data_IF_966883991476
#
_entry.id   IF_966883991476
#
_cell.length_a   1.000
_cell.length_b   1.000
_cell.length_c   1.000
_cell.angle_alpha   90.00
_cell.angle_beta   90.00
_cell.angle_gamma   90.00
#
_symmetry.space_group_name_H-M   'P 1'
#
loop_
_entity.id
_entity.type
_entity.pdbx_description
1 polymer ?
#
# COMPACT_ATOMS: atom_id res chain seq x y z
N UNK A 1 13.54 -0.63 3.44
CA UNK A 1 14.00 -0.23 2.17
C UNK A 1 13.72 1.34 2.39
N UNK A 2 14.20 2.17 1.33
CA UNK A 2 13.78 3.37 1.47
C UNK A 2 13.93 3.73 -0.58
N UNK A 3 12.52 4.74 -0.79
CA UNK A 3 12.53 4.42 -2.67
C UNK A 3 13.20 5.84 -2.98
N UNK A 4 14.39 6.40 -2.46
CA UNK A 4 15.25 7.99 -2.41
C UNK A 4 14.90 7.72 -4.58
N UNK A 5 14.55 8.37 -5.50
CA UNK A 5 14.48 8.78 -6.72
C UNK A 5 15.75 8.66 -7.04
N UNK A 6 16.23 7.96 -8.37
CA UNK A 6 17.95 7.66 -8.34
C UNK A 6 18.53 6.77 -7.70
N UNK A 7 18.11 6.58 -6.59
CA UNK A 7 18.69 5.56 -5.58
C UNK A 7 18.22 5.05 -4.67
N UNK A 8 17.28 3.81 -4.62
CA UNK A 8 16.70 3.03 -3.74
C UNK A 8 17.73 2.42 -2.87
N UNK A 9 17.86 2.51 -1.54
CA UNK A 9 18.38 2.15 -0.24
C UNK A 9 17.76 1.04 -0.01
N UNK A 10 18.67 -0.44 0.17
CA UNK A 10 18.49 -1.39 1.25
C UNK A 10 19.22 -1.56 1.91
N UNK A 11 18.92 -2.38 3.26
CA UNK A 11 19.19 -3.12 4.23
C UNK A 11 20.03 -4.38 3.23
N UNK A 12 21.25 -4.51 3.85
CA UNK A 12 22.16 -5.84 3.64
C UNK A 12 21.52 -7.17 4.30
N UNK A 13 21.14 -7.02 5.67
CA UNK A 13 20.27 -7.95 5.81
C UNK A 13 19.04 -8.57 5.29
N UNK A 14 18.57 -7.86 4.53
CA UNK A 14 17.69 -7.82 3.42
C UNK A 14 17.69 -8.75 2.07
N UNK A 15 18.78 -8.14 1.92
CA UNK A 15 19.33 -8.11 0.28
C UNK A 15 20.42 -9.32 -0.14
N UNK A 16 21.02 -9.54 1.03
CA UNK A 16 21.84 -10.81 1.15
C UNK A 16 21.15 -11.92 1.54
N UNK A 17 20.86 -12.86 1.35
CA UNK A 17 20.61 -13.61 1.65
C UNK A 17 21.76 -14.60 2.19
N UNK A 18 21.44 -15.86 2.93
CA UNK A 18 22.18 -16.94 2.93
C UNK A 18 22.34 -17.90 2.23
N UNK A 19 23.54 -18.95 2.11
CA UNK A 19 24.01 -19.75 1.53
C UNK A 19 22.97 -20.75 1.06
N UNK A 20 22.15 -20.53 1.94
CA UNK A 20 21.20 -21.54 1.53
C UNK A 20 19.57 -21.20 2.03
N UNK A 21 18.86 -20.39 1.36
CA UNK A 21 17.94 -19.16 1.82
C UNK A 21 16.40 -20.18 1.38
N UNK A 22 15.91 -19.93 2.09
CA UNK A 22 14.26 -20.70 2.09
C UNK A 22 13.70 -19.73 0.92
N UNK A 23 12.47 -20.57 0.64
CA UNK A 23 11.46 -19.58 -0.53
C UNK A 23 11.37 -18.27 0.01
N UNK A 24 10.71 -18.63 1.12
CA UNK A 24 10.38 -17.25 1.95
C UNK A 24 10.94 -15.94 2.14
N UNK A 25 12.27 -16.64 2.14
CA UNK A 25 13.41 -15.46 2.70
C UNK A 25 13.66 -14.61 0.95
N UNK A 26 13.50 -15.78 -0.21
CA UNK A 26 13.78 -15.34 -1.71
C UNK A 26 12.48 -14.24 -1.65
N UNK A 27 11.09 -14.94 -1.33
CA UNK A 27 9.75 -14.29 -1.54
C UNK A 27 10.17 -12.68 -0.76
N UNK A 28 10.96 -12.96 0.30
CA UNK A 28 10.67 -11.29 1.13
C UNK A 28 10.89 -10.51 0.40
N UNK A 29 13.10 -11.15 -0.23
CA UNK A 29 13.33 -10.32 -0.66
C UNK A 29 12.71 -9.57 -1.96
N UNK A 30 12.36 -10.46 -2.74
CA UNK A 30 11.38 -9.95 -4.43
C UNK A 30 10.32 -9.24 -3.77
N UNK A 31 9.57 -9.25 -2.93
CA UNK A 31 8.65 -8.23 -2.20
C UNK A 31 9.10 -7.05 -1.44
N UNK A 32 10.03 -6.89 -1.50
CA UNK A 32 10.69 -5.93 -0.83
C UNK A 32 11.18 -4.75 -2.00
N UNK A 33 12.08 -5.49 -3.39
CA UNK A 33 12.42 -5.05 -4.10
C UNK A 33 11.28 -4.43 -5.23
N UNK A 34 10.20 -5.03 -5.37
CA UNK A 34 9.25 -4.73 -5.86
C UNK A 34 8.01 -3.34 -4.84
N UNK A 35 8.35 -3.58 -3.83
CA UNK A 35 7.78 -2.31 -3.47
C UNK A 35 8.18 -1.20 -3.10
N UNK A 36 9.95 -1.31 -3.16
CA UNK A 36 10.38 0.03 -3.23
C UNK A 36 10.56 0.50 -5.03
N UNK A 37 10.11 -0.37 -5.47
CA UNK A 37 9.89 0.04 -7.07
C UNK A 37 8.82 0.37 -7.44
N UNK A 38 7.62 0.36 -6.80
CA UNK A 38 6.36 0.32 -7.08
C UNK A 38 6.04 2.12 -7.05
N UNK A 39 6.87 2.02 -5.53
CA UNK A 39 7.24 3.89 -5.24
C UNK A 39 7.66 4.66 -6.21
N UNK A 40 7.99 4.25 -7.29
CA UNK A 40 8.63 4.68 -8.73
C UNK A 40 7.37 5.77 -9.23
N UNK A 41 6.17 5.29 -8.64
CA UNK A 41 4.44 5.43 -9.26
C UNK A 41 4.19 6.41 -8.17
N UNK A 42 4.16 5.66 -6.84
CA UNK A 42 3.30 6.08 -5.99
C UNK A 42 3.98 6.43 -4.82
N UNK A 43 4.30 7.77 -4.93
CA UNK A 43 5.34 8.43 -4.01
C UNK A 43 6.30 9.27 -4.52
N UNK A 44 6.65 9.01 -5.98
CA UNK A 44 7.73 9.88 -6.72
C UNK A 44 7.04 10.26 -7.82
N UNK A 45 6.35 10.12 -8.66
CA UNK A 45 5.91 10.29 -9.99
C UNK A 45 4.62 10.75 -9.63
N UNK A 46 3.81 9.81 -8.60
CA UNK A 46 2.40 10.77 -8.13
C UNK A 46 3.15 10.72 -6.04
N UNK A 47 2.81 12.23 -5.55
CA UNK A 47 3.60 12.39 -4.32
C UNK A 47 2.12 12.88 -3.60
N UNK A 48 1.64 12.50 -2.14
CA UNK A 48 1.10 13.09 -1.29
C UNK A 48 1.12 14.66 -1.44
N UNK A 49 0.34 15.25 -0.91
CA UNK A 49 0.25 17.11 -0.30
C UNK A 49 0.66 16.82 0.78
N UNK A 50 0.73 16.19 1.71
CA UNK A 50 1.27 16.22 3.25
C UNK A 50 1.08 14.53 4.26
N UNK A 51 2.04 15.15 4.63
CA UNK A 51 2.33 13.27 5.41
C UNK A 51 1.28 12.12 6.11
N UNK A 52 0.06 13.32 6.16
CA UNK A 52 -0.61 12.42 6.72
C UNK A 52 -2.23 11.67 5.56
N UNK A 53 -1.02 11.41 4.78
CA UNK A 53 -1.57 10.83 3.05
C UNK A 53 -0.23 9.87 3.17
N UNK A 54 0.69 9.54 3.59
CA UNK A 54 1.66 9.32 3.70
C UNK A 54 1.38 7.27 3.34
N UNK A 55 0.12 7.19 4.20
CA UNK A 55 -0.36 5.84 3.88
C UNK A 55 -0.67 5.05 2.87
N UNK A 56 -1.12 6.26 1.88
CA UNK A 56 -1.08 6.04 0.62
C UNK A 56 -0.13 5.35 -0.38
N UNK A 57 0.97 5.78 -0.12
CA UNK A 57 1.98 5.28 -1.34
C UNK A 57 2.33 4.00 -0.32
N UNK A 58 2.28 4.03 0.80
CA UNK A 58 2.64 2.61 1.49
C UNK A 58 1.95 1.36 0.98
N UNK A 59 0.54 1.49 0.76
CA UNK A 59 -0.25 0.63 0.70
C UNK A 59 -0.50 0.27 -0.64
N UNK A 60 -0.20 1.27 -1.79
CA UNK A 60 -0.27 1.10 -3.27
C UNK A 60 1.39 0.09 -3.40
N UNK A 61 2.44 0.53 -2.47
CA UNK A 61 3.47 -0.20 -2.95
C UNK A 61 3.58 -1.77 -2.59
N UNK A 62 3.01 -1.67 -1.19
CA UNK A 62 2.98 -3.10 -0.27
C UNK A 62 1.82 -3.51 -1.58
N UNK A 63 0.60 -3.39 -2.11
CA UNK A 63 -0.44 -3.93 -2.92
C UNK A 63 0.17 -4.32 -4.30
N UNK A 64 0.70 -3.14 -5.16
CA UNK A 64 1.56 -3.66 -5.94
C UNK A 64 2.33 -5.19 -6.11
N UNK A 65 3.57 -4.52 -5.29
CA UNK A 65 4.65 -5.38 -4.56
C UNK A 65 3.94 -7.05 -4.93
N UNK A 66 2.76 -7.04 -3.59
CA UNK A 66 2.14 -8.78 -4.02
C UNK A 66 2.19 -9.06 -5.73
N UNK A 67 1.31 -8.35 -6.15
CA UNK A 67 1.12 -8.48 -7.71
C UNK A 67 2.21 -8.77 -8.34
N UNK A 68 3.20 -7.88 -8.04
CA UNK A 68 4.47 -8.15 -8.85
C UNK A 68 4.89 -9.47 -8.95
N UNK A 69 5.44 -9.80 -7.79
CA UNK A 69 6.00 -11.15 -7.45
C UNK A 69 5.01 -12.22 -8.09
N UNK A 70 3.55 -12.50 -7.68
CA UNK A 70 2.90 -13.53 -7.56
C UNK A 70 3.37 -14.26 -8.81
N UNK A 71 3.20 -13.92 -10.30
CA UNK A 71 3.74 -14.82 -11.35
C UNK A 71 5.66 -15.24 -11.42
N UNK A 72 5.83 -14.76 -10.38
CA UNK A 72 7.73 -15.24 -10.41
C UNK A 72 7.45 -16.34 -9.44
N UNK A 73 6.96 -16.73 -8.08
CA UNK A 73 6.56 -17.56 -7.00
C UNK A 73 5.11 -18.52 -7.40
N UNK A 74 5.17 -19.40 -8.61
CA UNK A 74 3.98 -19.87 -8.64
C UNK A 74 3.50 -20.73 -7.48
N UNK A 75 4.69 -21.47 -6.79
CA UNK A 75 4.41 -22.56 -5.99
C UNK A 75 4.21 -22.03 -4.67
N UNK A 76 3.94 -20.66 -3.83
CA UNK A 76 3.08 -20.08 -3.24
C UNK A 76 2.44 -19.81 -3.02
N UNK A 77 1.53 -20.22 -2.41
CA UNK A 77 -0.31 -19.74 -1.84
C UNK A 77 -0.09 -18.15 -1.36
N UNK A 78 -0.02 -17.56 -2.44
CA UNK A 78 0.11 -15.99 -2.20
C UNK A 78 -1.27 -15.09 -1.29
N UNK A 79 -2.38 -16.24 -1.75
CA UNK A 79 -3.31 -15.70 -1.09
C UNK A 79 -4.02 -15.95 0.78
N UNK A 80 -2.66 -17.50 0.91
CA UNK A 80 -2.32 -17.58 2.34
C UNK A 80 -1.03 -16.93 2.89
N UNK A 81 -0.33 -16.47 1.81
CA UNK A 81 0.34 -15.73 2.36
C UNK A 81 0.09 -14.42 2.84
N UNK A 82 -0.84 -13.68 1.99
CA UNK A 82 -1.37 -12.57 2.42
C UNK A 82 -2.27 -12.53 3.60
N UNK A 83 -3.19 -13.65 3.93
CA UNK A 83 -3.88 -13.38 5.25
C UNK A 83 -2.91 -14.07 6.32
N UNK A 84 -2.08 -14.61 6.36
CA UNK A 84 -0.88 -14.70 7.46
C UNK A 84 0.30 -13.64 7.41
N UNK A 85 0.35 -12.82 6.81
CA UNK A 85 1.57 -11.65 6.82
C UNK A 85 0.70 -10.55 7.26
N UNK A 86 -0.65 -10.16 7.01
CA UNK A 86 -1.32 -8.98 7.32
C UNK A 86 -1.95 -8.78 8.10
N UNK A 87 -3.44 -9.90 8.77
CA UNK A 87 -4.14 -10.09 9.40
C UNK A 87 -3.92 -10.05 10.82
N UNK A 88 -2.95 -10.86 11.35
CA UNK A 88 -2.82 -10.91 12.88
C UNK A 88 -2.04 -9.26 12.88
N UNK A 89 -1.08 -9.35 12.23
CA UNK A 89 -0.57 -7.70 12.60
C UNK A 89 -1.80 -6.47 12.32
N UNK A 90 -2.80 -6.40 11.62
CA UNK A 90 -3.77 -5.53 11.47
C UNK A 90 -4.93 -5.86 12.80
N UNK A 91 -5.31 -6.96 13.16
CA UNK A 91 -6.26 -7.17 13.86
C UNK A 91 -5.48 -7.27 15.77
N UNK A 92 -4.54 -7.52 15.43
CA UNK A 92 -3.40 -7.17 17.16
C UNK A 92 -3.67 -5.92 17.42
N UNK A 93 -3.49 -4.43 16.48
CA UNK A 93 -3.74 -2.91 16.89
C UNK A 93 -5.60 -2.59 16.75
N UNK A 94 -6.05 -3.23 15.57
CA UNK A 94 -7.55 -2.82 15.30
C UNK A 94 -8.06 -2.74 16.12
N UNK A 95 -8.68 -3.97 16.82
CA UNK A 95 -9.63 -4.49 17.54
C UNK A 95 -9.16 -4.08 19.01
N UNK A 96 -8.45 -2.81 19.32
CA UNK A 96 -7.72 -2.09 20.60
C UNK A 96 -8.56 -1.15 20.76
N UNK A 97 -9.21 -0.41 22.30
CA UNK A 97 -9.51 0.62 22.56
C UNK A 97 -8.58 2.06 21.96
N UNK A 98 -7.56 1.43 21.08
CA UNK A 98 -6.22 2.27 20.89
C UNK A 98 -6.22 2.55 19.09
N UNK A 99 -7.33 2.10 18.45
CA UNK A 99 -7.42 1.99 16.95
C UNK A 99 -7.52 3.15 16.20
N UNK A 100 -6.95 3.08 15.61
CA UNK A 100 -6.93 4.57 14.64
C UNK A 100 -7.21 4.24 13.67
N UNK A 101 -8.14 5.46 12.86
CA UNK A 101 -8.42 5.32 11.36
C UNK A 101 -6.81 5.22 10.62
N UNK A 102 -6.86 4.16 9.49
CA UNK A 102 -6.30 4.13 8.70
C UNK A 102 -5.82 6.22 7.86
N UNK A 103 -6.13 6.66 7.88
CA UNK A 103 -5.42 8.35 7.66
C UNK A 103 -5.90 8.99 8.87
N UNK A 104 -4.32 9.15 9.09
CA UNK A 104 -4.37 9.96 10.68
C UNK A 104 -4.01 11.42 10.40
N UNK A 105 -4.98 12.32 10.77
CA UNK A 105 -4.11 13.49 10.85
C UNK A 105 -2.84 13.96 11.41
N UNK A 106 -1.79 14.42 11.00
CA UNK A 106 -0.56 14.88 11.42
C UNK A 106 -0.67 16.59 11.63
N UNK A 107 -0.10 17.43 12.42
CA UNK A 107 -0.49 18.73 12.26
C UNK A 107 1.14 18.99 12.42
N UNK A 108 2.12 18.00 12.85
CA UNK A 108 3.50 18.75 12.90
C UNK A 108 4.05 17.23 12.45
N UNK A 109 5.60 18.01 11.37
CA UNK A 109 6.29 16.53 11.00
C UNK A 109 7.56 15.75 11.87
N UNK A 110 7.63 16.20 13.37
CA UNK A 110 7.98 15.69 14.25
C UNK A 110 7.51 14.19 14.61
N UNK A 111 6.28 14.24 14.55
CA UNK A 111 5.43 12.71 14.87
C UNK A 111 5.29 12.02 13.68
N UNK A 112 5.77 12.26 12.64
CA UNK A 112 5.40 11.68 11.49
C UNK A 112 6.01 10.17 11.59
N UNK A 113 6.63 9.69 12.66
CA UNK A 113 7.22 8.94 12.72
C UNK A 113 5.81 7.93 14.01
N UNK A 114 5.56 8.67 14.30
CA UNK A 114 4.26 8.06 14.84
C UNK A 114 3.16 7.22 14.00
N UNK A 115 2.66 7.88 12.39
CA UNK A 115 1.97 7.11 11.62
C UNK A 115 1.86 6.37 11.00
N UNK A 116 3.42 5.36 11.43
CA UNK A 116 4.44 4.08 10.25
C UNK A 116 3.40 3.50 11.17
N UNK A 117 2.91 2.51 11.21
CA UNK A 117 2.63 1.12 12.20
C UNK A 117 1.96 0.30 11.56
N UNK A 118 0.90 -0.80 12.39
CA UNK A 118 0.54 -1.98 11.70
C UNK A 118 -0.98 -1.51 10.89
N UNK A 119 -1.33 0.01 11.38
CA UNK A 119 -3.04 0.32 10.60
C UNK A 119 -2.22 0.84 9.01
N UNK A 120 -0.99 1.24 9.07
CA UNK A 120 -0.89 1.63 7.49
C UNK A 120 -0.03 0.50 6.98
N UNK A 121 0.63 -0.45 7.53
CA UNK A 121 1.37 -1.50 6.82
C UNK A 121 0.59 -2.90 6.21
N UNK A 122 -0.65 -2.79 7.36
CA UNK A 122 -0.88 -4.10 7.71
C UNK A 122 -2.36 -4.20 7.23
N UNK A 123 -3.36 -3.35 8.22
CA UNK A 123 -4.75 -2.86 7.66
C UNK A 123 -4.51 -2.38 6.55
N UNK A 124 -4.05 -1.31 6.02
CA UNK A 124 -4.74 -0.44 4.61
C UNK A 124 -4.24 -1.64 3.63
N UNK A 125 -3.62 -2.18 3.42
CA UNK A 125 -3.42 -3.27 2.08
C UNK A 125 -5.06 -4.11 2.06
N UNK A 126 -5.04 -4.75 3.63
CA UNK A 126 -6.19 -5.46 3.80
C UNK A 126 -7.78 -4.67 3.00
N UNK A 127 -7.59 -3.58 3.26
CA UNK A 127 -8.92 -2.71 2.74
C UNK A 127 -8.12 -2.10 1.29
N UNK A 128 -7.37 -2.28 1.10
CA UNK A 128 -6.84 -1.83 -0.59
C UNK A 128 -8.07 -3.24 -1.48
N UNK A 129 -7.04 -4.40 -1.26
CA UNK A 129 -7.57 -5.71 -2.12
C UNK A 129 -9.19 -5.43 -1.45
N UNK A 130 -9.90 -5.44 -0.48
CA UNK A 130 -11.29 -5.28 -0.90
C UNK A 130 -12.02 -4.34 -1.61
N UNK A 131 -11.17 -2.82 -1.56
CA UNK A 131 -11.26 -1.67 -2.94
C UNK A 131 -11.47 -2.58 -3.96
N UNK A 132 -10.42 -2.96 -4.63
CA UNK A 132 -10.25 -4.04 -5.53
C UNK A 132 -11.24 -4.84 -6.04
N UNK A 133 -11.48 -5.74 -4.91
CA UNK A 133 -13.01 -6.65 -5.34
C UNK A 133 -13.51 -5.88 -5.66
N UNK A 134 -14.34 -4.95 -4.75
CA UNK A 134 -15.27 -4.35 -4.72
C UNK A 134 -15.60 -3.69 -6.41
N UNK A 135 -14.88 -3.35 -6.39
CA UNK A 135 -14.95 -2.19 -7.98
C UNK A 135 -14.31 -3.24 -9.32
N UNK A 136 -13.60 -4.36 -9.09
CA UNK A 136 -13.27 -4.90 -10.17
C UNK A 136 -12.02 -4.62 -10.52
N UNK A 137 -10.90 -5.60 -10.88
CA UNK A 137 -9.66 -5.51 -11.12
C UNK A 137 -9.42 -4.56 -12.62
N UNK A 138 -10.05 -4.85 -13.28
CA UNK A 138 -10.21 -3.98 -15.10
C UNK A 138 -10.46 -2.64 -14.56
N UNK A 139 -11.95 -2.29 -13.78
CA UNK A 139 -12.13 -1.01 -13.45
C UNK A 139 -11.35 -0.29 -13.15
N UNK A 140 -10.61 -0.72 -11.42
CA UNK A 140 -9.63 -0.60 -10.90
C UNK A 140 -8.32 -0.07 -11.53
N UNK A 141 -7.68 -0.92 -12.56
CA UNK A 141 -6.63 -0.68 -13.08
C UNK A 141 -6.80 0.45 -14.14
N UNK A 142 -8.00 0.77 -14.57
CA UNK A 142 -8.11 2.20 -15.31
C UNK A 142 -8.31 3.23 -15.19
N UNK A 143 -9.28 3.24 -13.23
CA UNK A 143 -9.09 4.51 -12.54
C UNK A 143 -7.88 4.81 -12.30
N UNK A 144 -6.99 3.63 -11.90
CA UNK A 144 -4.83 3.84 -11.20
C UNK A 144 -4.72 4.52 -12.45
N UNK A 145 -4.31 3.96 -13.97
CA UNK A 145 -3.73 4.94 -15.04
C UNK A 145 -4.17 6.19 -15.01
N UNK A 146 -5.42 6.43 -15.02
CA UNK A 146 -5.95 8.12 -15.38
C UNK A 146 -5.42 9.16 -14.06
N UNK A 147 -5.44 8.31 -13.02
CA UNK A 147 -5.07 9.37 -11.54
C UNK A 147 -3.64 9.10 -11.79
N UNK A 148 -2.53 8.49 -12.59
CA UNK A 148 -0.89 8.63 -12.91
C UNK A 148 -1.07 9.90 -13.65
N UNK A 149 -1.70 9.51 -14.92
CA UNK A 149 -2.30 10.39 -16.09
C UNK A 149 -2.28 12.01 -15.30
N UNK A 150 -3.17 12.03 -14.69
CA UNK A 150 -3.73 13.37 -13.89
C UNK A 150 -3.15 13.91 -13.50
N UNK A 151 -2.15 13.20 -12.26
CA UNK A 151 -1.42 13.48 -11.60
C UNK A 151 0.21 13.26 -11.30
N UNK A 152 1.08 12.85 -12.67
CA UNK A 152 1.82 12.45 -12.91
C UNK A 152 2.94 13.99 -12.41
N UNK A 153 4.12 13.52 -11.99
CA UNK A 153 4.83 15.21 -11.73
C UNK A 153 3.82 15.74 -10.55
N UNK A 154 3.23 15.78 -9.92
CA UNK A 154 2.37 16.28 -8.96
C UNK A 154 1.81 16.11 -7.95
N UNK A 155 0.84 16.59 -7.30
CA UNK A 155 0.60 16.23 -5.61
C UNK A 155 -1.18 15.80 -5.73
N UNK A 156 -1.46 14.59 -4.86
CA UNK A 156 -2.90 13.65 -5.11
C UNK A 156 -3.10 13.55 -3.69
N UNK A 157 -4.35 13.65 -3.40
CA UNK A 157 -4.71 12.68 -1.94
C UNK A 157 -5.65 11.60 -2.29
N UNK A 158 -5.70 11.00 -1.42
CA UNK A 158 -6.47 9.66 -1.40
C UNK A 158 -8.18 10.38 -1.85
N UNK A 159 -8.45 11.48 -1.91
CA UNK A 159 -10.10 11.94 -2.03
C UNK A 159 -9.91 12.25 -3.20
N UNK A 160 -8.71 12.89 -4.12
CA UNK A 160 -8.17 12.80 -5.53
C UNK A 160 -8.78 11.50 -6.34
N UNK A 161 -8.17 10.36 -5.71
CA UNK A 161 -7.74 9.09 -6.40
C UNK A 161 -9.82 8.36 -6.40
N UNK A 162 -10.43 8.74 -5.55
CA UNK A 162 -12.07 8.05 -5.12
C UNK A 162 -12.52 8.93 -6.04
N UNK A 163 -12.42 10.25 -6.29
CA UNK A 163 -13.42 10.48 -7.45
C UNK A 163 -13.21 10.42 -8.79
N UNK A 164 -11.80 10.05 -8.91
CA UNK A 164 -11.17 9.22 -10.58
C UNK A 164 -12.02 7.94 -10.31
N UNK A 165 -11.58 7.19 -9.31
CA UNK A 165 -11.79 5.54 -9.66
C UNK A 165 -13.91 5.20 -9.29
N UNK A 166 -14.14 6.43 -8.50
CA UNK A 166 -15.92 6.42 -8.79
C UNK A 166 -16.70 6.55 -9.87
N UNK A 167 -15.79 7.42 -11.18
CA UNK A 167 -15.90 7.10 -12.78
C UNK A 167 -16.15 5.64 -13.14
N UNK A 168 -15.75 4.56 -12.68
CA UNK A 168 -15.49 3.38 -13.09
C UNK A 168 -16.26 2.59 -12.58
N UNK A 169 -17.03 2.60 -11.65
CA UNK A 169 -17.80 1.78 -11.02
C UNK A 169 -19.23 2.62 -10.36
N UNK A 170 -20.63 1.64 -10.47
CA UNK A 170 -21.59 2.34 -9.87
C UNK A 170 -21.91 2.11 -8.05
N UNK A 171 -20.81 1.35 -8.04
CA UNK A 171 -20.57 1.87 -6.20
C UNK A 171 -20.20 3.19 -5.28
N UNK A 172 -20.75 3.36 -4.26
CA UNK A 172 -20.69 4.63 -3.99
C UNK A 172 -19.12 4.60 -2.93
N UNK A 173 -18.37 4.79 -3.54
CA UNK A 173 -16.95 4.83 -3.40
C UNK A 173 -16.54 5.81 -2.19
N UNK A 174 -17.26 7.06 -2.10
CA UNK A 174 -16.83 7.56 -1.01
C UNK A 174 -17.29 7.39 0.00
N UNK A 175 -18.86 7.15 0.39
CA UNK A 175 -19.34 5.99 1.78
C UNK A 175 -18.20 5.21 1.96
N UNK A 176 -18.05 4.22 1.04
CA UNK A 176 -17.19 3.51 1.33
C UNK A 176 -15.96 3.54 1.61
N UNK A 177 -14.89 4.63 1.46
CA UNK A 177 -14.07 5.60 1.59
C UNK A 177 -14.19 6.09 3.36
N UNK A 178 -14.83 6.87 3.22
CA UNK A 178 -15.31 7.26 4.70
C UNK A 178 -15.44 6.12 5.89
N UNK A 179 -16.04 4.95 5.35
CA UNK A 179 -16.36 4.01 6.41
C UNK A 179 -14.83 3.12 6.80
N UNK A 180 -13.88 2.89 5.82
CA UNK A 180 -12.88 2.33 5.53
C UNK A 180 -11.66 2.90 5.68
N UNK A 181 -11.34 4.01 5.64
CA UNK A 181 -10.10 4.87 5.90
C UNK A 181 -10.63 5.97 6.83
N UNK A 182 -11.33 6.93 7.31
CA UNK A 182 -11.27 7.75 8.21
C UNK A 182 -12.15 7.25 8.94
N UNK A 183 -12.44 6.16 9.62
CA UNK A 183 -12.92 5.37 10.55
C UNK A 183 -12.09 4.45 11.30
N UNK A 184 -11.73 4.10 13.00
CA UNK A 184 -11.25 2.86 12.85
C UNK A 184 -11.81 1.93 13.05
#
# INVERSE_FOLDING_TARGET
GMEHMGATLYSDRTMFLSENPTDTDRLSRAELIAHETAHMWFGDYVTMKWFDEVWTKEVFANWFAKRMVEPLFPEVNHRLNFLNSYFPAAYSEDRTAGATPVRQDLDNLNNAGLVYGNIIYNKAPIVMDKLVVLMGEESFQKGIQDYLKKFGYSNATWDDLIVILDQYTEKDLKSWSHSWINKP
#
